data_IF_252669890915
#
_entry.id   IF_252669890915
#
_cell.length_a   1.000
_cell.length_b   1.000
_cell.length_c   1.000
_cell.angle_alpha   90.00
_cell.angle_beta   90.00
_cell.angle_gamma   90.00
#
_symmetry.space_group_name_H-M   'P 1'
#
loop_
_entity.id
_entity.type
_entity.pdbx_description
1 polymer ?
#
# COMPACT_ATOMS: atom_id res chain seq x y z
N UNK A 1 26.31 26.74 40.13
CA UNK A 1 26.15 26.72 38.62
C UNK A 1 27.04 25.19 38.26
N UNK A 2 26.47 24.35 36.75
CA UNK A 2 27.04 23.65 36.00
C UNK A 2 28.51 22.65 36.62
N UNK A 3 28.36 21.64 36.25
CA UNK A 3 27.55 20.98 35.14
C UNK A 3 28.56 19.26 35.13
N UNK A 4 27.38 18.09 35.03
CA UNK A 4 27.69 17.16 35.62
C UNK A 4 28.67 16.43 33.94
N UNK A 5 29.21 15.76 34.29
CA UNK A 5 30.17 14.75 32.95
C UNK A 5 29.38 14.03 32.59
N UNK A 6 29.49 13.75 31.21
CA UNK A 6 28.82 12.74 30.26
C UNK A 6 29.37 11.55 30.38
N UNK A 7 28.58 10.60 30.87
CA UNK A 7 29.04 9.38 31.26
C UNK A 7 28.90 8.48 29.80
N UNK A 8 30.04 8.01 29.20
CA UNK A 8 30.13 7.12 27.99
C UNK A 8 29.08 6.43 27.46
N UNK A 9 27.79 5.90 26.59
CA UNK A 9 27.76 4.92 25.95
C UNK A 9 27.97 3.86 25.36
N UNK A 10 27.96 2.96 26.28
CA UNK A 10 28.87 1.58 25.84
C UNK A 10 27.38 0.40 25.32
N UNK A 11 28.37 -0.09 24.15
CA UNK A 11 27.19 -0.56 23.53
C UNK A 11 26.65 -1.84 24.30
N UNK A 12 25.29 -2.00 24.75
CA UNK A 12 24.82 -2.96 25.15
C UNK A 12 23.97 -4.22 24.21
N UNK A 13 24.95 -4.93 24.72
CA UNK A 13 24.98 -6.51 24.09
C UNK A 13 23.67 -6.58 24.72
N UNK A 14 23.18 -8.13 23.80
CA UNK A 14 21.78 -8.64 23.61
C UNK A 14 21.93 -10.20 24.20
N UNK A 15 21.77 -10.93 24.90
CA UNK A 15 21.89 -12.52 25.12
C UNK A 15 20.11 -12.29 25.12
N UNK A 16 19.43 -13.51 24.57
CA UNK A 16 20.12 -14.23 23.77
C UNK A 16 19.45 -15.55 23.46
N UNK A 17 17.92 -14.85 22.29
CA UNK A 17 16.92 -15.87 21.84
C UNK A 17 16.17 -15.23 20.99
N UNK A 18 16.42 -14.63 19.73
CA UNK A 18 17.66 -15.13 18.47
C UNK A 18 18.22 -14.04 17.61
N UNK A 19 19.35 -14.19 17.52
CA UNK A 19 19.58 -13.22 16.38
C UNK A 19 19.18 -13.70 14.55
N UNK A 20 19.17 -12.78 13.98
CA UNK A 20 19.01 -13.11 12.55
C UNK A 20 20.75 -14.10 11.95
N UNK A 21 21.71 -13.94 12.80
CA UNK A 21 22.76 -14.92 12.65
C UNK A 21 22.75 -16.20 12.87
N UNK A 22 21.90 -16.07 13.84
CA UNK A 22 21.56 -17.70 14.57
C UNK A 22 20.21 -18.61 14.06
N UNK A 23 19.36 -17.65 13.16
CA UNK A 23 18.63 -18.21 12.48
C UNK A 23 19.30 -18.72 10.76
N UNK A 24 20.37 -17.91 10.39
CA UNK A 24 20.82 -18.43 9.44
C UNK A 24 21.75 -19.90 9.81
N UNK A 25 22.44 -19.19 10.55
CA UNK A 25 22.90 -20.76 11.25
C UNK A 25 22.35 -22.01 10.82
N UNK A 26 20.93 -22.15 11.65
CA UNK A 26 20.34 -22.67 11.94
C UNK A 26 19.23 -23.40 10.48
N UNK A 27 19.71 -22.30 9.61
CA UNK A 27 19.43 -22.79 8.23
C UNK A 27 19.77 -23.43 7.52
N UNK A 28 21.13 -22.99 7.40
CA UNK A 28 22.35 -23.52 6.99
C UNK A 28 22.58 -25.40 7.71
N UNK A 29 22.79 -25.40 9.04
CA UNK A 29 22.64 -26.74 9.43
C UNK A 29 21.43 -27.91 9.04
N UNK A 30 20.41 -26.87 8.99
CA UNK A 30 18.79 -27.51 8.28
C UNK A 30 18.55 -28.21 7.00
N UNK A 31 19.67 -27.40 6.02
CA UNK A 31 20.02 -28.00 4.73
C UNK A 31 20.68 -29.58 4.66
N UNK A 32 21.55 -29.42 5.75
CA UNK A 32 22.49 -31.16 5.41
C UNK A 32 22.96 -31.42 3.97
N UNK A 33 23.40 -30.44 3.33
CA UNK A 33 23.87 -30.89 2.17
C UNK A 33 24.50 -29.68 1.31
N UNK A 34 24.81 -29.95 0.20
CA UNK A 34 26.19 -29.33 -0.38
C UNK A 34 25.63 -27.49 -0.56
N UNK A 35 23.96 -27.32 -0.32
CA UNK A 35 23.42 -25.88 -0.30
C UNK A 35 23.98 -25.32 1.06
N UNK A 36 23.52 -25.91 2.09
CA UNK A 36 23.92 -25.20 3.15
C UNK A 36 25.97 -24.99 3.39
N UNK A 37 26.74 -25.15 2.90
CA UNK A 37 27.84 -25.46 2.57
C UNK A 37 27.99 -24.06 1.56
N UNK A 38 27.75 -23.94 0.62
CA UNK A 38 27.48 -23.12 -1.23
C UNK A 38 26.67 -21.27 -0.21
N UNK A 39 25.76 -21.87 0.41
CA UNK A 39 25.19 -20.36 1.52
C UNK A 39 25.79 -20.02 2.30
N UNK A 40 26.83 -20.96 3.14
CA UNK A 40 27.80 -20.42 4.43
C UNK A 40 28.85 -19.74 3.87
N UNK A 41 29.36 -20.23 2.55
CA UNK A 41 30.97 -19.70 1.63
C UNK A 41 30.22 -18.13 1.38
N UNK A 42 28.74 -18.07 0.68
CA UNK A 42 28.13 -16.66 0.38
C UNK A 42 28.11 -15.78 1.49
N UNK A 43 27.71 -16.26 2.50
CA UNK A 43 27.27 -15.31 3.74
C UNK A 43 28.52 -14.99 4.06
N UNK A 44 29.56 -15.80 4.48
CA UNK A 44 31.43 -15.40 4.78
C UNK A 44 31.80 -14.34 3.97
N UNK A 45 31.80 -14.34 2.58
CA UNK A 45 32.00 -13.71 1.29
C UNK A 45 31.32 -12.70 1.39
N UNK A 46 29.87 -12.18 1.89
CA UNK A 46 29.42 -11.09 2.23
C UNK A 46 30.22 -10.59 3.08
N UNK A 47 30.06 -10.71 4.72
CA UNK A 47 30.19 -10.46 5.74
C UNK A 47 31.33 -9.72 5.99
N UNK A 48 32.81 -10.39 5.29
CA UNK A 48 33.80 -10.44 4.74
C UNK A 48 34.52 -8.80 3.80
N UNK A 49 32.86 -8.23 3.46
CA UNK A 49 32.91 -6.73 2.37
C UNK A 49 33.29 -5.71 2.79
N UNK A 50 32.36 -5.79 4.13
CA UNK A 50 32.35 -4.82 4.94
C UNK A 50 31.65 -5.16 6.52
N UNK A 51 32.42 -4.59 7.54
CA UNK A 51 32.32 -5.03 8.78
C UNK A 51 30.73 -4.62 9.55
N UNK A 52 30.02 -3.43 9.10
CA UNK A 52 28.92 -3.00 9.23
C UNK A 52 27.88 -3.41 8.22
N UNK A 53 28.23 -4.16 7.36
CA UNK A 53 26.86 -5.42 7.18
C UNK A 53 25.87 -5.97 8.38
N UNK A 54 24.86 -5.70 8.01
CA UNK A 54 23.91 -6.34 8.60
C UNK A 54 23.22 -7.52 8.29
N UNK A 55 22.72 -8.81 9.36
CA UNK A 55 22.47 -9.88 8.69
C UNK A 55 21.37 -9.46 9.06
N UNK A 56 19.97 -9.94 8.40
CA UNK A 56 18.22 -9.69 8.32
C UNK A 56 17.74 -11.04 7.72
N UNK A 57 16.57 -11.01 8.46
CA UNK A 57 16.21 -12.64 8.26
C UNK A 57 14.59 -11.86 7.70
N UNK A 58 14.03 -12.31 6.11
CA UNK A 58 12.76 -11.91 5.53
C UNK A 58 12.23 -12.70 5.23
N UNK A 59 11.17 -12.97 4.42
CA UNK A 59 10.24 -13.23 3.33
C UNK A 59 10.19 -14.76 3.59
N UNK A 60 9.77 -15.15 5.04
CA UNK A 60 9.65 -16.42 5.27
C UNK A 60 10.80 -17.36 5.45
N UNK A 61 11.91 -16.88 5.67
CA UNK A 61 13.40 -17.54 5.47
C UNK A 61 14.15 -17.55 5.11
N UNK A 62 14.19 -16.11 4.34
CA UNK A 62 15.42 -15.84 3.53
C UNK A 62 16.36 -15.00 4.16
N UNK A 63 17.79 -15.64 4.80
CA UNK A 63 19.04 -14.70 4.61
C UNK A 63 19.41 -13.28 4.00
N UNK A 64 19.13 -12.05 4.50
CA UNK A 64 19.32 -10.77 3.56
C UNK A 64 20.59 -9.93 4.38
N UNK A 65 21.16 -9.32 3.75
CA UNK A 65 22.08 -8.60 4.09
C UNK A 65 22.26 -7.23 3.93
N UNK A 66 22.09 -6.02 4.75
CA UNK A 66 22.03 -4.98 5.13
C UNK A 66 22.99 -3.74 4.99
N UNK A 67 23.30 -2.86 4.22
CA UNK A 67 24.38 -1.57 4.34
C UNK A 67 23.30 -0.96 3.83
N UNK A 68 23.06 0.49 4.88
CA UNK A 68 22.02 1.38 4.00
C UNK A 68 21.15 1.43 3.08
N UNK A 69 20.71 0.00 3.01
CA UNK A 69 19.95 -0.40 2.10
C UNK A 69 19.91 -2.02 1.95
N UNK A 70 19.31 -2.96 1.51
CA UNK A 70 19.40 -4.30 1.08
C UNK A 70 20.70 -4.58 -0.12
N UNK A 71 21.67 -5.20 -0.15
CA UNK A 71 22.62 -5.90 -0.96
C UNK A 71 21.81 -6.90 -1.25
N UNK A 72 21.54 -7.78 -0.96
CA UNK A 72 21.12 -9.47 -1.45
C UNK A 72 20.65 -9.95 -0.63
N UNK A 73 20.16 -10.76 -0.89
CA UNK A 73 19.03 -12.35 -0.49
C UNK A 73 19.35 -13.22 -0.85
N UNK A 74 19.71 -14.11 0.04
CA UNK A 74 20.11 -15.85 -0.33
C UNK A 74 19.39 -16.75 -0.08
N UNK A 75 18.95 -17.34 -0.78
CA UNK A 75 17.92 -18.70 -0.89
C UNK A 75 18.58 -20.16 -1.62
N UNK A 76 18.35 -20.56 -0.38
CA UNK A 76 18.42 -22.26 -1.13
C UNK A 76 17.10 -22.74 -1.74
N UNK A 77 16.95 -23.27 -2.87
CA UNK A 77 16.01 -23.81 -3.78
C UNK A 77 16.35 -25.11 -3.94
N UNK A 78 15.94 -26.28 -4.49
CA UNK A 78 16.01 -27.68 -4.71
C UNK A 78 16.84 -28.33 -5.20
N UNK A 79 17.58 -27.27 -6.22
CA UNK A 79 18.67 -27.51 -7.11
C UNK A 79 19.69 -26.56 -7.14
N UNK A 80 19.51 -25.50 -6.64
CA UNK A 80 20.57 -24.44 -6.47
C UNK A 80 20.57 -23.33 -5.38
N UNK A 81 21.40 -22.99 -5.02
CA UNK A 81 21.59 -21.46 -3.63
C UNK A 81 21.36 -20.28 -4.80
N UNK A 82 20.43 -19.44 -4.78
CA UNK A 82 20.15 -18.33 -5.49
C UNK A 82 20.65 -17.12 -4.49
N UNK A 83 21.52 -15.96 -5.22
CA UNK A 83 21.53 -15.08 -4.46
C UNK A 83 20.97 -13.74 -5.51
N UNK A 84 20.06 -13.19 -5.15
CA UNK A 84 19.57 -11.76 -5.37
C UNK A 84 19.57 -10.61 -4.88
N UNK A 85 20.10 -10.14 -6.09
CA UNK A 85 20.67 -8.41 -5.60
C UNK A 85 19.69 -7.37 -5.92
N UNK A 86 19.41 -6.39 -4.74
CA UNK A 86 18.29 -5.94 -4.85
C UNK A 86 18.14 -4.42 -5.52
N UNK A 87 19.59 -4.04 -6.23
CA UNK A 87 19.61 -3.29 -7.35
C UNK A 87 20.62 -3.75 -8.25
N UNK A 88 20.62 -5.06 -8.46
CA UNK A 88 22.00 -5.97 -8.96
C UNK A 88 21.87 -5.07 -10.44
N UNK A 89 20.57 -4.85 -11.54
CA UNK A 89 20.96 -3.95 -12.71
C UNK A 89 21.60 -2.87 -12.83
N UNK A 90 21.48 -2.19 -12.04
CA UNK A 90 22.61 -0.90 -11.62
C UNK A 90 23.91 -1.28 -10.96
N UNK A 91 24.70 -2.26 -10.72
CA UNK A 91 25.65 -2.37 -10.28
C UNK A 91 26.71 -2.80 -11.54
N UNK A 92 27.80 -2.41 -11.27
CA UNK A 92 28.96 -2.93 -12.06
C UNK A 92 29.01 -4.12 -12.09
N UNK A 93 29.61 -5.34 -12.77
CA UNK A 93 29.89 -6.84 -12.68
C UNK A 93 30.96 -7.10 -13.68
N UNK A 94 32.09 -6.84 -13.80
CA UNK A 94 33.27 -7.09 -14.68
C UNK A 94 33.63 -8.30 -14.59
N UNK A 95 33.57 -8.95 -13.60
CA UNK A 95 33.94 -10.35 -13.30
C UNK A 95 32.49 -11.03 -13.33
N UNK A 96 31.58 -10.72 -13.77
CA UNK A 96 30.59 -11.77 -15.15
C UNK A 96 29.94 -12.84 -13.73
N UNK A 97 29.82 -12.19 -12.97
CA UNK A 97 29.00 -12.99 -11.63
C UNK A 97 27.52 -13.29 -11.95
N UNK A 98 27.01 -12.23 -12.38
CA UNK A 98 25.40 -12.64 -12.45
C UNK A 98 25.44 -13.37 -13.73
N UNK A 99 24.04 -14.24 -13.55
CA UNK A 99 23.60 -15.38 -14.70
C UNK A 99 22.28 -15.72 -14.66
N UNK A 100 21.40 -14.86 -14.21
CA UNK A 100 20.12 -15.20 -13.43
C UNK A 100 19.47 -13.68 -13.19
N UNK A 101 18.45 -13.71 -14.43
CA UNK A 101 17.60 -12.38 -14.41
C UNK A 101 18.09 -11.37 -15.19
N UNK A 102 18.75 -11.50 -16.25
CA UNK A 102 20.05 -10.44 -16.75
C UNK A 102 18.88 -9.21 -17.62
N UNK A 103 17.78 -9.77 -17.90
CA UNK A 103 17.31 -8.48 -18.57
C UNK A 103 15.94 -8.29 -17.48
N UNK A 104 16.22 -8.10 -16.24
CA UNK A 104 15.66 -7.46 -14.86
C UNK A 104 15.95 -5.97 -14.88
N UNK A 105 15.10 -5.59 -14.96
CA UNK A 105 15.21 -3.70 -15.00
C UNK A 105 16.02 -3.36 -13.67
N UNK A 106 15.85 -4.01 -12.46
CA UNK A 106 15.89 -3.49 -11.03
C UNK A 106 16.96 -4.46 -10.34
N UNK A 107 16.78 -5.90 -10.75
CA UNK A 107 17.15 -6.86 -9.85
C UNK A 107 18.25 -7.66 -10.61
N UNK A 108 19.53 -7.99 -10.53
CA UNK A 108 19.86 -9.54 -11.14
C UNK A 108 20.32 -10.80 -9.99
N UNK A 109 20.57 -11.51 -10.31
CA UNK A 109 20.85 -13.04 -9.51
C UNK A 109 21.76 -13.60 -9.89
N UNK A 110 22.63 -14.17 -8.76
CA UNK A 110 23.33 -15.22 -9.18
C UNK A 110 22.90 -16.64 -8.47
N UNK A 111 22.54 -17.91 -9.36
CA UNK A 111 22.64 -18.72 -9.05
C UNK A 111 23.68 -19.82 -9.29
N UNK A 112 23.86 -20.28 -8.22
CA UNK A 112 24.85 -21.63 -7.89
C UNK A 112 24.45 -23.21 -7.79
N UNK A 113 24.72 -23.68 -8.80
CA UNK A 113 24.46 -24.90 -8.66
C UNK A 113 25.69 -26.06 -8.07
N UNK A 114 25.17 -27.51 -8.15
CA UNK A 114 26.22 -28.32 -7.59
C UNK A 114 27.58 -28.35 -7.94
N UNK A 115 28.47 -28.62 -7.34
CA UNK A 115 29.59 -28.69 -8.66
C UNK A 115 30.32 -27.35 -8.27
N UNK A 116 29.46 -26.02 -8.44
CA UNK A 116 29.84 -24.35 -8.76
C UNK A 116 31.20 -24.24 -7.57
N UNK A 117 32.15 -23.20 -8.15
CA UNK A 117 32.90 -22.48 -7.23
C UNK A 117 32.50 -21.05 -7.90
N UNK A 118 32.08 -20.60 -6.41
CA UNK A 118 31.77 -19.26 -6.60
C UNK A 118 32.79 -18.40 -5.89
N UNK A 119 33.67 -17.11 -7.06
CA UNK A 119 35.00 -16.20 -6.38
C UNK A 119 34.43 -15.68 -5.38
N UNK A 120 35.42 -15.92 -4.20
CA UNK A 120 34.59 -14.83 -3.13
C UNK A 120 35.39 -13.79 -3.09
N UNK A 121 36.36 -13.42 -3.79
CA UNK A 121 36.78 -12.19 -4.07
C UNK A 121 36.13 -11.30 -5.31
N UNK A 122 35.31 -11.73 -6.38
CA UNK A 122 34.78 -11.43 -7.16
C UNK A 122 33.04 -10.76 -6.57
N UNK A 123 32.73 -11.99 -5.64
CA UNK A 123 31.43 -11.26 -5.05
C UNK A 123 31.86 -10.60 -3.99
N UNK A 124 32.92 -10.29 -3.10
CA UNK A 124 33.20 -8.79 -2.28
C UNK A 124 32.81 -8.13 -3.10
N UNK A 125 34.06 -7.65 -4.08
CA UNK A 125 33.75 -6.16 -5.04
C UNK A 125 32.37 -6.45 -5.29
N UNK A 126 31.24 -7.05 -6.00
CA UNK A 126 30.02 -6.88 -5.93
C UNK A 126 29.12 -6.42 -4.80
N UNK A 127 29.51 -7.12 -3.83
CA UNK A 127 28.69 -6.73 -2.87
C UNK A 127 29.32 -5.30 -2.58
N UNK A 128 30.27 -4.64 -2.52
CA UNK A 128 31.18 -3.19 -2.33
C UNK A 128 30.21 -2.21 -3.08
N UNK A 129 29.86 -2.85 -4.13
CA UNK A 129 29.37 -2.03 -5.34
C UNK A 129 27.73 -1.86 -5.08
N UNK A 130 27.19 -2.54 -4.65
CA UNK A 130 26.05 -2.63 -3.99
C UNK A 130 25.97 -1.30 -2.87
N UNK A 131 27.03 -1.83 -2.24
CA UNK A 131 26.81 -0.50 -0.36
C UNK A 131 27.06 0.94 -1.55
N UNK A 132 28.41 1.28 -2.06
CA UNK A 132 28.25 2.17 -2.43
C UNK A 132 27.18 2.85 -3.44
N UNK A 133 26.49 2.03 -3.91
CA UNK A 133 25.02 2.42 -4.80
C UNK A 133 23.86 2.49 -3.59
N UNK A 134 23.86 1.89 -2.47
CA UNK A 134 22.92 2.38 -1.55
C UNK A 134 23.47 3.22 -0.72
N UNK A 135 24.71 3.54 -0.40
CA UNK A 135 25.05 5.11 0.18
C UNK A 135 24.88 6.54 -0.37
N UNK A 136 25.12 6.14 -1.86
CA UNK A 136 24.62 7.40 -2.54
C UNK A 136 23.54 7.60 -2.93
N UNK A 137 22.21 6.51 -2.86
CA UNK A 137 21.13 7.50 -2.47
C UNK A 137 21.22 7.74 -1.37
N UNK A 138 20.94 7.46 -0.15
CA UNK A 138 20.90 8.04 0.78
C UNK A 138 21.58 9.18 1.55
N UNK A 139 22.61 9.22 0.54
CA UNK A 139 23.41 10.91 0.42
C UNK A 139 22.41 11.73 -0.28
N UNK A 140 22.09 11.41 -1.23
CA UNK A 140 20.77 12.34 -2.28
C UNK A 140 19.65 12.42 -1.43
N UNK A 141 18.88 11.77 -0.95
CA UNK A 141 18.09 12.16 -0.01
C UNK A 141 17.80 12.92 1.37
N UNK A 142 19.13 12.81 1.96
CA UNK A 142 19.86 13.81 3.19
C UNK A 142 19.88 15.27 2.10
N UNK A 143 20.49 15.30 1.54
CA UNK A 143 20.29 16.47 0.45
C UNK A 143 19.16 17.41 0.68
N UNK A 144 18.05 16.21 -0.03
CA UNK A 144 17.02 17.02 -0.45
C UNK A 144 16.29 17.30 0.86
N UNK A 145 16.55 16.90 1.75
CA UNK A 145 15.97 17.09 3.45
C UNK A 145 16.69 17.91 4.14
N UNK A 146 17.48 18.70 3.61
CA UNK A 146 18.15 19.51 4.29
C UNK A 146 18.06 20.92 3.50
N UNK A 147 17.50 21.15 2.34
CA UNK A 147 17.11 21.73 1.70
C UNK A 147 15.60 21.90 2.52
N UNK A 148 14.74 21.37 2.48
CA UNK A 148 13.36 21.32 3.01
C UNK A 148 12.92 21.98 4.36
N UNK A 149 13.83 21.49 5.22
CA UNK A 149 14.02 21.86 6.78
C UNK A 149 14.51 23.44 6.80
N UNK A 150 15.44 23.57 5.51
CA UNK A 150 15.63 25.34 5.81
C UNK A 150 14.06 26.45 5.37
N UNK A 151 13.67 26.07 4.91
CA UNK A 151 12.12 26.22 4.41
C UNK A 151 11.35 26.73 5.60
N UNK A 152 11.66 25.78 6.36
CA UNK A 152 10.36 25.59 7.29
C UNK A 152 10.51 26.38 7.94
N UNK A 153 11.86 27.13 8.39
CA UNK A 153 12.28 28.16 9.80
C UNK A 153 11.55 29.16 9.71
N UNK A 154 10.84 29.68 8.41
CA UNK A 154 10.37 30.77 8.60
C UNK A 154 9.27 31.30 9.07
N UNK A 155 8.08 30.58 8.69
CA UNK A 155 6.67 30.34 8.44
C UNK A 155 6.51 30.04 9.63
N UNK A 156 6.73 29.79 11.18
CA UNK A 156 6.57 29.71 12.52
C UNK A 156 6.36 30.63 13.69
N UNK A 157 5.67 31.55 13.51
CA UNK A 157 4.86 32.36 14.50
C UNK A 157 3.64 32.66 14.44
N UNK A 158 2.83 32.76 15.33
CA UNK A 158 1.17 32.46 15.92
C UNK A 158 -0.11 31.84 15.69
N UNK A 159 0.11 30.64 16.32
CA UNK A 159 -0.88 29.89 17.38
C UNK A 159 -0.70 29.22 18.61
N UNK A 160 -1.66 28.91 19.78
CA UNK A 160 -1.74 29.01 20.81
C UNK A 160 -2.02 27.40 21.07
N UNK A 161 -1.45 26.89 22.28
CA UNK A 161 -1.70 25.19 22.30
C UNK A 161 -2.95 25.30 23.59
N UNK A 162 -3.67 24.07 23.54
CA UNK A 162 -4.48 23.65 24.66
C UNK A 162 -4.05 22.38 25.20
N UNK A 163 -4.24 21.72 26.50
CA UNK A 163 -4.06 20.35 27.19
C UNK A 163 -5.26 20.01 26.80
N UNK A 164 -4.79 18.49 27.01
CA UNK A 164 -5.84 17.12 27.02
C UNK A 164 -6.82 16.65 28.20
N UNK A 165 -7.08 15.97 28.01
CA UNK A 165 -7.87 14.87 29.27
C UNK A 165 -8.26 13.49 28.82
N UNK A 166 -7.95 12.63 29.50
CA UNK A 166 -8.41 11.59 29.30
C UNK A 166 -9.67 11.04 30.28
N UNK A 167 -10.05 9.73 29.36
CA UNK A 167 -11.08 9.01 29.76
C UNK A 167 -11.04 7.77 29.62
N UNK A 168 -11.37 6.42 30.19
CA UNK A 168 -11.17 5.16 30.02
C UNK A 168 -12.52 3.97 29.14
N UNK A 169 -12.34 2.86 28.84
CA UNK A 169 -13.32 2.26 27.94
C UNK A 169 -14.41 1.49 29.00
N UNK A 170 -15.40 1.73 27.89
CA UNK A 170 -16.47 0.61 28.04
C UNK A 170 -17.33 0.33 26.60
N UNK A 171 -18.07 -0.78 26.27
CA UNK A 171 -17.22 -2.29 26.65
C UNK A 171 -17.99 -3.48 25.47
N UNK A 172 -16.95 -4.23 25.38
CA UNK A 172 -17.38 -5.69 24.46
C UNK A 172 -18.17 -5.33 23.62
N UNK A 173 -17.54 -5.76 22.25
CA UNK A 173 -18.21 -6.66 20.90
C UNK A 173 -17.19 -7.35 20.61
N UNK A 174 -17.14 -8.72 20.26
CA UNK A 174 -15.70 -9.07 19.74
C UNK A 174 -15.52 -9.48 18.41
N UNK A 175 -14.34 -7.85 18.18
CA UNK A 175 -13.64 -8.14 17.27
C UNK A 175 -12.43 -9.39 17.29
N UNK A 176 -11.89 -9.15 16.61
CA UNK A 176 -10.09 -9.54 17.27
C UNK A 176 -9.48 -8.36 17.73
N UNK A 177 -8.43 -9.13 18.91
CA UNK A 177 -7.75 -8.53 19.97
C UNK A 177 -6.72 -7.28 19.73
N UNK A 178 -7.70 -6.05 19.34
CA UNK A 178 -6.74 -5.52 18.62
C UNK A 178 -5.64 -4.52 19.34
N UNK A 179 -5.69 -4.39 20.57
CA UNK A 179 -4.98 -4.63 22.04
C UNK A 179 -3.61 -5.20 21.70
N UNK A 180 -3.59 -6.63 21.21
CA UNK A 180 -2.57 -7.10 21.64
C UNK A 180 -1.53 -7.18 19.80
N UNK A 181 -2.10 -6.84 19.20
CA UNK A 181 -1.59 -6.98 17.86
C UNK A 181 -1.21 -5.92 17.28
N UNK A 182 -0.17 -5.78 17.41
CA UNK A 182 1.12 -4.46 16.61
C UNK A 182 0.95 -4.65 15.08
N UNK A 183 0.28 -4.17 14.34
CA UNK A 183 0.33 -4.32 12.68
C UNK A 183 0.85 -2.84 12.20
N UNK A 184 1.25 -1.97 12.84
CA UNK A 184 1.81 -0.94 12.29
C UNK A 184 3.17 -1.41 10.93
N UNK A 185 4.10 -2.33 11.57
CA UNK A 185 4.92 -2.88 10.44
C UNK A 185 3.97 -2.83 8.93
N UNK A 186 2.94 -3.38 8.95
CA UNK A 186 2.08 -3.99 8.00
C UNK A 186 1.45 -2.45 7.44
N UNK A 187 0.98 -1.56 7.62
CA UNK A 187 0.51 -0.51 6.89
C UNK A 187 0.92 -0.02 5.96
N UNK A 188 2.42 0.32 5.60
CA UNK A 188 2.79 0.85 4.37
C UNK A 188 3.40 -0.22 3.27
N UNK A 189 2.96 -1.57 3.31
CA UNK A 189 2.89 -3.03 2.83
C UNK A 189 1.36 -2.93 2.32
N UNK A 190 0.23 -3.00 3.29
CA UNK A 190 -0.93 -3.02 2.69
C UNK A 190 -1.67 -1.68 2.17
N UNK A 191 -0.72 -0.38 2.68
CA UNK A 191 -1.42 0.74 1.60
C UNK A 191 -0.60 0.49 -0.16
N UNK A 192 0.23 -0.14 0.17
CA UNK A 192 1.23 -0.46 -1.46
C UNK A 192 0.50 -1.66 -2.28
N UNK A 193 -0.32 -2.43 -1.56
CA UNK A 193 -0.91 -3.89 -1.99
C UNK A 193 -2.19 -3.22 -2.37
N UNK A 194 -3.10 -2.29 -1.72
CA UNK A 194 -4.32 -2.16 -2.39
C UNK A 194 -4.34 -1.02 -2.78
N UNK A 195 -3.14 0.16 -3.25
CA UNK A 195 -3.19 1.04 -4.28
C UNK A 195 -3.07 0.62 -5.72
N UNK A 196 -2.78 -0.76 -5.34
CA UNK A 196 -3.02 -1.69 -7.10
C UNK A 196 -3.85 -1.45 -8.07
N UNK A 197 -5.30 -1.68 -7.02
CA UNK A 197 -6.35 -1.49 -7.11
C UNK A 197 -7.49 -0.72 -7.08
N UNK A 198 -6.79 0.80 -6.30
CA UNK A 198 -7.52 1.86 -5.60
C UNK A 198 -7.56 2.89 -6.70
N UNK A 199 -8.28 3.79 -7.11
CA UNK A 199 -8.05 4.90 -8.40
C UNK A 199 -9.21 6.00 -7.53
N UNK A 200 -8.86 7.14 -8.02
CA UNK A 200 -10.07 8.10 -7.80
C UNK A 200 -10.00 8.90 -9.27
N UNK A 201 -11.07 9.70 -9.38
CA UNK A 201 -11.90 10.53 -10.56
C UNK A 201 -10.84 11.89 -10.26
N UNK A 202 -10.50 12.53 -11.48
CA UNK A 202 -10.44 13.89 -11.55
C UNK A 202 -11.12 14.25 -12.60
N UNK A 203 -11.59 15.60 -12.32
CA UNK A 203 -12.60 16.36 -13.22
C UNK A 203 -11.64 17.18 -14.34
N UNK A 204 -11.25 16.75 -15.12
CA UNK A 204 -10.47 18.02 -16.25
C UNK A 204 -11.14 19.83 -16.40
N UNK A 205 -10.51 20.32 -15.80
CA UNK A 205 -11.16 21.32 -16.72
C UNK A 205 -9.85 22.14 -17.24
N UNK A 206 -10.00 23.09 -18.30
CA UNK A 206 -9.12 24.28 -18.87
C UNK A 206 -9.38 25.38 -19.04
N UNK A 207 -8.49 26.38 -18.27
CA UNK A 207 -8.81 27.80 -18.16
C UNK A 207 -8.05 29.02 -19.22
N UNK A 208 -8.18 29.23 -19.82
CA UNK A 208 -7.42 29.78 -21.10
C UNK A 208 -6.69 28.49 -21.99
N UNK A 209 -5.29 29.04 -21.12
CA UNK A 209 -4.13 27.80 -22.00
C UNK A 209 -3.29 27.37 -20.84
N UNK A 210 -4.08 26.75 -19.63
CA UNK A 210 -4.04 26.18 -18.34
C UNK A 210 -5.22 25.23 -18.16
N UNK A 211 -4.58 23.44 -18.30
CA UNK A 211 -5.24 22.58 -17.94
C UNK A 211 -5.59 22.25 -16.25
N UNK A 212 -6.62 22.68 -15.77
CA UNK A 212 -6.09 22.04 -14.58
C UNK A 212 -7.39 20.26 -14.01
N UNK A 213 -7.00 20.06 -13.13
CA UNK A 213 -7.53 18.62 -12.24
C UNK A 213 -7.62 18.95 -10.80
N UNK A 214 -9.19 18.42 -10.46
CA UNK A 214 -9.56 18.24 -9.14
C UNK A 214 -10.17 16.94 -8.72
N UNK A 215 -10.09 16.38 -7.88
CA UNK A 215 -11.20 15.11 -6.93
C UNK A 215 -12.16 15.46 -7.76
N UNK A 216 -12.60 14.34 -8.21
CA UNK A 216 -13.71 13.80 -8.12
C UNK A 216 -14.45 12.75 -7.97
N UNK A 217 -13.88 12.12 -6.47
CA UNK A 217 -14.82 10.72 -6.10
C UNK A 217 -13.81 9.55 -6.27
N UNK A 218 -13.48 8.61 -5.55
CA UNK A 218 -12.60 7.14 -5.29
C UNK A 218 -13.31 6.17 -5.71
N UNK A 219 -12.51 4.99 -6.33
CA UNK A 219 -13.10 3.88 -6.38
C UNK A 219 -12.27 2.64 -6.38
N UNK A 220 -12.58 1.61 -6.81
CA UNK A 220 -11.96 0.45 -6.76
C UNK A 220 -12.14 -0.40 -8.00
N UNK A 221 -10.79 -0.46 -8.45
CA UNK A 221 -10.64 -1.27 -9.69
C UNK A 221 -11.42 -3.03 -9.57
N UNK A 222 -12.31 -3.06 -10.49
CA UNK A 222 -13.20 -4.34 -9.64
C UNK A 222 -13.32 -5.54 -11.26
N UNK A 223 -13.28 -6.81 -11.15
CA UNK A 223 -13.77 -7.71 -12.16
C UNK A 223 -15.05 -8.78 -12.06
N UNK A 224 -16.07 -8.60 -12.79
CA UNK A 224 -16.83 -9.19 -12.23
C UNK A 224 -17.10 -9.84 -14.28
N UNK A 225 -16.45 -11.57 -14.04
CA UNK A 225 -15.94 -12.47 -14.88
C UNK A 225 -15.19 -11.82 -15.70
N UNK A 226 -16.19 -11.28 -17.45
CA UNK A 226 -15.17 -10.42 -18.02
C UNK A 226 -15.26 -9.32 -18.19
N UNK A 227 -16.45 -8.47 -17.14
CA UNK A 227 -16.99 -6.94 -16.93
C UNK A 227 -15.74 -6.22 -16.28
N UNK A 228 -14.91 -6.03 -16.97
CA UNK A 228 -13.79 -4.52 -15.93
C UNK A 228 -14.77 -3.23 -15.56
N UNK A 229 -14.16 -2.64 -14.32
CA UNK A 229 -14.45 -0.99 -14.57
C UNK A 229 -14.03 -0.71 -13.21
N UNK A 230 -14.62 0.49 -12.56
CA UNK A 230 -14.95 1.17 -11.38
C UNK A 230 -15.81 1.14 -10.24
N UNK A 231 -15.76 0.14 -8.99
CA UNK A 231 -16.90 0.41 -8.13
C UNK A 231 -16.79 2.05 -7.79
N UNK A 232 -17.54 2.64 -7.23
CA UNK A 232 -17.37 3.75 -6.85
C UNK A 232 -19.15 4.13 -6.14
N UNK A 233 -19.40 5.14 -5.63
CA UNK A 233 -20.58 5.58 -4.90
C UNK A 233 -21.80 6.37 -6.68
N UNK A 234 -22.94 5.89 -6.39
CA UNK A 234 -23.91 6.67 -7.22
C UNK A 234 -24.08 8.07 -7.59
N UNK A 235 -23.51 8.94 -6.55
CA UNK A 235 -23.71 9.90 -6.32
C UNK A 235 -22.50 10.80 -6.97
N UNK A 236 -21.49 9.92 -7.12
CA UNK A 236 -19.89 10.55 -7.92
C UNK A 236 -20.63 10.31 -9.22
N UNK A 237 -20.91 8.88 -9.73
CA UNK A 237 -20.96 9.02 -11.05
C UNK A 237 -22.24 10.14 -11.42
N UNK A 238 -23.26 10.08 -11.03
CA UNK A 238 -23.63 11.51 -11.08
C UNK A 238 -23.05 12.80 -11.63
N UNK A 239 -22.46 13.06 -11.09
CA UNK A 239 -21.05 13.95 -11.09
C UNK A 239 -20.08 14.59 -12.29
N UNK A 240 -19.20 13.05 -12.58
CA UNK A 240 -18.88 12.71 -13.67
C UNK A 240 -19.39 12.97 -15.01
N UNK A 241 -18.43 13.44 -16.13
CA UNK A 241 -19.01 13.99 -17.58
C UNK A 241 -19.58 12.59 -18.02
N UNK A 242 -20.50 12.70 -19.10
CA UNK A 242 -20.83 11.34 -20.07
C UNK A 242 -20.33 11.21 -21.01
N UNK A 243 -19.10 12.36 -21.23
CA UNK A 243 -18.84 12.42 -23.01
C UNK A 243 -16.83 12.80 -22.45
N UNK A 244 -16.01 12.74 -23.20
CA UNK A 244 -15.01 13.52 -22.91
C UNK A 244 -13.86 12.43 -22.28
N UNK A 245 -12.65 13.65 -21.88
CA UNK A 245 -12.07 12.68 -21.00
C UNK A 245 -11.74 12.77 -19.36
N UNK A 246 -12.53 11.85 -19.05
CA UNK A 246 -12.05 11.91 -17.41
C UNK A 246 -10.68 11.47 -17.27
N UNK A 247 -9.85 12.58 -16.27
CA UNK A 247 -8.65 11.90 -15.58
C UNK A 247 -8.83 10.68 -14.76
N UNK A 248 -7.69 10.03 -14.55
CA UNK A 248 -7.72 9.03 -13.72
C UNK A 248 -6.41 9.37 -12.55
N UNK A 249 -7.10 9.20 -11.14
CA UNK A 249 -5.44 9.32 -10.28
C UNK A 249 -4.83 7.88 -9.89
N UNK A 250 -4.25 7.57 -10.26
CA UNK A 250 -3.59 6.17 -9.54
C UNK A 250 -2.63 6.80 -8.34
N UNK A 251 -2.68 5.54 -7.28
CA UNK A 251 -1.89 5.72 -6.02
C UNK A 251 -0.94 4.58 -6.22
N UNK A 252 0.52 5.42 -5.97
CA UNK A 252 1.60 4.69 -6.04
C UNK A 252 2.86 4.49 -5.12
N UNK A 253 3.61 4.24 -4.59
CA UNK A 253 4.86 3.76 -3.51
C UNK A 253 5.86 4.92 -4.08
N UNK A 254 5.87 5.14 -4.92
CA UNK A 254 6.78 6.98 -5.36
C UNK A 254 5.73 7.70 -6.22
N UNK A 255 5.85 8.92 -6.06
CA UNK A 255 5.40 9.93 -7.19
C UNK A 255 6.02 9.77 -8.19
N UNK A 256 4.77 10.14 -9.28
CA UNK A 256 5.17 9.77 -10.49
C UNK A 256 3.90 10.61 -11.02
N UNK A 257 4.99 11.17 -12.17
CA UNK A 257 3.87 12.09 -13.28
C UNK A 257 3.11 11.02 -13.96
N UNK A 258 1.98 11.41 -13.82
CA UNK A 258 0.50 11.10 -14.53
C UNK A 258 -0.65 11.75 -15.11
N UNK A 259 -0.88 11.24 -16.08
CA UNK A 259 -1.77 11.80 -16.34
C UNK A 259 -2.59 11.22 -17.30
N UNK A 260 -3.40 9.67 -16.54
CA UNK A 260 -4.09 8.97 -17.36
C UNK A 260 -5.63 9.39 -17.04
N UNK A 261 -6.12 9.10 -18.30
CA UNK A 261 -7.46 9.50 -18.93
C UNK A 261 -8.65 8.32 -19.12
N UNK A 262 -9.77 8.48 -18.94
CA UNK A 262 -10.48 7.56 -20.13
C UNK A 262 -11.28 8.12 -20.92
N UNK A 263 -11.76 7.43 -21.63
CA UNK A 263 -13.04 8.74 -22.96
C UNK A 263 -14.41 7.91 -22.21
N UNK A 264 -14.89 9.27 -21.82
CA UNK A 264 -15.91 8.71 -21.04
C UNK A 264 -17.29 8.50 -22.19
N UNK A 265 -17.10 8.62 -23.55
CA UNK A 265 -18.16 7.93 -24.56
C UNK A 265 -18.04 6.90 -24.28
N UNK A 266 -17.38 6.11 -24.23
CA UNK A 266 -16.54 4.72 -24.57
C UNK A 266 -17.08 3.69 -23.25
N UNK A 267 -17.31 4.62 -21.87
CA UNK A 267 -17.39 3.97 -20.59
C UNK A 267 -19.11 4.10 -20.17
N UNK A 268 -19.31 3.05 -19.73
CA UNK A 268 -20.83 3.05 -19.23
C UNK A 268 -21.22 3.35 -17.65
N UNK A 269 -22.16 4.01 -17.40
CA UNK A 269 -22.54 3.83 -16.00
C UNK A 269 -23.42 3.04 -15.77
N UNK A 270 -23.14 2.07 -14.74
CA UNK A 270 -24.54 1.29 -13.76
C UNK A 270 -24.74 2.50 -12.57
N UNK A 271 -26.08 2.83 -12.28
CA UNK A 271 -25.90 3.66 -10.73
C UNK A 271 -27.19 3.33 -10.96
N UNK A 272 -27.00 2.42 -9.36
CA UNK A 272 -27.86 2.03 -8.39
C UNK A 272 -28.56 3.09 -7.04
N UNK A 273 -29.89 3.19 -6.64
CA UNK A 273 -30.09 4.69 -6.04
C UNK A 273 -30.72 5.62 -6.92
N UNK A 274 -31.17 6.47 -5.91
CA UNK A 274 -32.04 7.63 -6.02
C UNK A 274 -31.10 9.03 -6.25
N UNK A 275 -31.93 10.07 -7.14
CA UNK A 275 -30.69 11.41 -6.77
C UNK A 275 -31.09 11.69 -5.73
N UNK A 276 -30.62 12.71 -5.01
CA UNK A 276 -30.68 13.16 -3.87
C UNK A 276 -29.83 14.70 -3.62
N UNK A 277 -30.66 15.53 -2.82
CA UNK A 277 -30.24 17.13 -2.92
C UNK A 277 -29.48 17.22 -1.18
N UNK A 278 -29.83 16.13 -0.72
CA UNK A 278 -29.17 16.71 1.00
C UNK A 278 -28.54 15.23 1.47
N UNK A 279 -27.19 15.90 1.65
CA UNK A 279 -25.84 15.39 1.57
C UNK A 279 -25.95 15.01 3.70
N UNK A 280 -26.71 15.35 4.43
CA UNK A 280 -26.92 15.33 6.04
C UNK A 280 -27.30 14.04 6.27
N UNK A 281 -28.02 13.32 5.89
CA UNK A 281 -28.27 11.71 6.00
C UNK A 281 -27.59 10.68 5.20
N UNK A 282 -27.40 9.17 5.66
CA UNK A 282 -26.50 7.98 4.54
C UNK A 282 -27.91 7.40 3.95
N UNK A 283 -28.36 7.86 2.72
CA UNK A 283 -29.14 7.24 2.50
C UNK A 283 -28.83 6.10 1.23
N UNK A 284 -29.28 4.68 1.07
CA UNK A 284 -28.73 3.82 0.70
C UNK A 284 -30.44 3.34 -0.33
N UNK A 285 -29.83 2.71 -1.13
CA UNK A 285 -28.46 2.34 -1.87
C UNK A 285 -27.90 3.43 -2.72
N UNK A 286 -26.57 4.04 -2.77
CA UNK A 286 -25.80 4.99 -3.27
C UNK A 286 -24.82 4.47 -4.05
N UNK A 287 -24.80 2.84 -5.07
CA UNK A 287 -24.08 1.96 -5.60
C UNK A 287 -23.62 2.48 -6.94
N UNK A 288 -22.05 3.02 -7.44
CA UNK A 288 -21.86 3.03 -8.73
C UNK A 288 -21.20 2.11 -9.45
N UNK A 289 -21.74 1.56 -10.31
CA UNK A 289 -20.49 1.01 -11.33
C UNK A 289 -20.09 1.65 -12.74
N UNK A 290 -18.50 2.22 -13.00
CA UNK A 290 -18.38 2.44 -14.58
C UNK A 290 -17.78 1.48 -15.45
N UNK A 291 -18.64 0.91 -15.86
CA UNK A 291 -18.08 -0.13 -16.85
C UNK A 291 -16.79 0.05 -18.32
N UNK A 292 -16.07 -0.27 -18.13
CA UNK A 292 -14.95 0.31 -19.29
C UNK A 292 -14.71 -0.35 -20.22
N UNK A 293 -14.80 -0.01 -21.43
CA UNK A 293 -14.60 -0.65 -22.89
C UNK A 293 -13.05 -1.05 -22.78
N UNK A 294 -13.26 -2.37 -23.77
CA UNK A 294 -11.79 -3.43 -23.32
C UNK A 294 -10.84 -2.85 -23.65
N UNK A 295 -10.63 -1.71 -24.52
CA UNK A 295 -9.42 -0.73 -24.30
C UNK A 295 -8.63 -0.16 -23.42
N UNK A 296 -9.80 0.91 -23.00
CA UNK A 296 -9.53 1.27 -21.48
C UNK A 296 -9.31 0.41 -20.33
N UNK A 297 -9.88 -0.88 -20.23
CA UNK A 297 -9.51 -2.22 -19.14
C UNK A 297 -8.01 -2.52 -19.50
N UNK A 298 -7.69 -2.73 -20.74
CA UNK A 298 -6.20 -3.21 -21.36
C UNK A 298 -5.55 -2.34 -21.31
N UNK A 299 -5.47 -0.84 -21.43
CA UNK A 299 -4.38 0.01 -20.52
C UNK A 299 -4.16 0.43 -19.40
N UNK A 300 -5.20 0.45 -18.61
CA UNK A 300 -5.81 0.33 -16.61
C UNK A 300 -4.47 -0.99 -16.89
N UNK A 301 -4.54 -2.31 -17.20
CA UNK A 301 -4.12 -3.67 -16.39
C UNK A 301 -2.80 -3.28 -17.42
N UNK A 302 -2.23 -2.91 -17.42
CA UNK A 302 -0.28 -2.22 -18.01
C UNK A 302 -0.23 -1.67 -16.15
N UNK A 303 -1.14 -1.10 -15.65
CA UNK A 303 -0.12 -0.66 -14.23
C UNK A 303 -1.01 -0.71 -12.67
N UNK A 304 -2.37 -1.15 -13.15
CA UNK A 304 -3.20 -1.59 -11.69
C UNK A 304 -3.56 -3.13 -12.39
N UNK A 305 -4.50 -3.64 -11.05
CA UNK A 305 -5.17 -4.49 -10.89
C UNK A 305 -6.39 -4.53 -10.58
N UNK A 306 -6.95 -5.03 -11.53
CA UNK A 306 -9.09 -5.20 -11.46
C UNK A 306 -9.10 -6.43 -10.05
N UNK A 307 -9.97 -6.47 -9.20
CA UNK A 307 -10.08 -7.30 -7.75
C UNK A 307 -11.27 -8.15 -8.62
N UNK A 308 -11.06 -9.34 -8.67
CA UNK A 308 -11.96 -10.28 -8.92
C UNK A 308 -13.09 -10.23 -7.65
N UNK A 309 -14.53 -9.70 -7.81
CA UNK A 309 -15.36 -9.85 -6.88
C UNK A 309 -16.12 -11.71 -6.34
N UNK A 310 -16.42 -12.14 -8.24
CA UNK A 310 -16.80 -13.74 -8.11
C UNK A 310 -16.56 -14.63 -7.83
N UNK A 311 -14.58 -14.33 -7.45
CA UNK A 311 -14.20 -15.49 -6.54
C UNK A 311 -14.25 -15.60 -4.64
N UNK A 312 -15.18 -14.81 -4.38
CA UNK A 312 -15.23 -14.73 -2.88
C UNK A 312 -17.17 -14.71 -3.06
N UNK A 313 -17.34 -14.50 -3.24
CA UNK A 313 -19.01 -13.96 -3.95
C UNK A 313 -19.76 -15.38 -3.25
N UNK A 314 -19.79 -16.59 -3.45
CA UNK A 314 -20.63 -17.26 -3.00
C UNK A 314 -20.29 -17.74 -1.47
N UNK A 315 -18.74 -17.53 -1.41
CA UNK A 315 -18.41 -17.90 0.62
C UNK A 315 -19.09 -16.83 1.15
N UNK A 316 -19.52 -15.53 0.48
CA UNK A 316 -19.50 -14.29 1.34
C UNK A 316 -21.43 -14.46 1.51
N UNK A 317 -22.05 -14.56 0.57
CA UNK A 317 -23.85 -14.93 0.53
C UNK A 317 -24.02 -16.26 1.32
N UNK A 318 -23.36 -17.38 1.01
CA UNK A 318 -23.11 -18.41 2.08
C UNK A 318 -23.21 -18.18 3.69
N UNK A 319 -22.73 -16.97 4.01
CA UNK A 319 -22.49 -16.69 5.44
C UNK A 319 -20.75 -17.20 5.94
N UNK A 320 -20.23 -17.99 4.91
CA UNK A 320 -18.85 -18.79 4.98
C UNK A 320 -17.77 -18.06 5.05
N UNK A 321 -17.70 -16.66 6.30
CA UNK A 321 -16.99 -15.45 6.71
C UNK A 321 -15.63 -16.41 7.18
N UNK A 322 -14.54 -15.80 7.11
CA UNK A 322 -13.15 -16.93 7.49
C UNK A 322 -13.09 -16.23 8.48
N UNK A 323 -12.52 -17.02 9.27
CA UNK A 323 -12.44 -16.92 11.14
C UNK A 323 -10.67 -16.40 11.18
N UNK A 324 -9.98 -16.24 10.04
CA UNK A 324 -8.80 -15.49 10.39
C UNK A 324 -8.20 -14.32 11.06
N UNK A 325 -7.47 -14.30 11.66
CA UNK A 325 -7.65 -12.25 12.36
C UNK A 325 -7.07 -11.47 10.96
N UNK A 326 -7.62 -10.74 11.01
CA UNK A 326 -8.15 -9.52 10.29
C UNK A 326 -7.67 -8.49 11.00
N UNK A 327 -7.83 -6.64 10.36
CA UNK A 327 -7.92 -5.99 10.51
C UNK A 327 -8.44 -4.96 9.35
N UNK A 328 -9.14 -3.70 9.23
CA UNK A 328 -9.75 -3.37 8.53
C UNK A 328 -9.03 -1.75 7.82
N UNK A 329 -9.60 -1.02 6.99
CA UNK A 329 -9.23 -0.08 6.61
C UNK A 329 -9.93 0.47 5.13
N UNK A 330 -10.00 1.87 5.13
CA UNK A 330 -10.45 2.71 3.69
C UNK A 330 -9.65 3.06 2.85
N UNK A 331 -9.89 3.19 1.46
CA UNK A 331 -8.83 3.44 0.51
C UNK A 331 -9.42 4.44 -0.07
N UNK A 332 -8.97 5.62 -0.55
CA UNK A 332 -9.36 6.70 -1.19
C UNK A 332 -8.47 8.43 -1.33
N UNK A 333 -8.63 8.95 -2.33
CA UNK A 333 -8.15 10.71 -2.42
C UNK A 333 -8.92 11.18 -1.12
N UNK A 334 -8.27 12.10 -0.96
CA UNK A 334 -8.54 13.13 0.36
C UNK A 334 -8.50 14.70 -0.66
N UNK A 335 -9.30 15.20 -0.93
CA UNK A 335 -9.75 16.42 -1.48
C UNK A 335 -8.77 17.91 -0.40
N UNK A 336 -8.66 17.88 0.50
CA UNK A 336 -8.18 18.84 1.43
C UNK A 336 -6.85 18.31 1.06
N UNK A 337 -5.97 17.39 0.97
CA UNK A 337 -4.92 16.80 0.92
C UNK A 337 -4.33 17.18 -0.66
N UNK A 338 -4.86 17.90 -1.26
CA UNK A 338 -4.15 18.23 -2.51
C UNK A 338 -2.89 19.17 -2.72
N UNK A 339 -2.06 18.75 -3.26
CA UNK A 339 -0.93 19.94 -3.24
C UNK A 339 -0.85 21.06 -4.61
N UNK A 340 -1.41 21.96 -4.58
CA UNK A 340 -1.45 22.92 -6.28
C UNK A 340 -0.72 23.18 -6.47
N UNK A 341 1.18 23.16 -5.89
CA UNK A 341 1.69 23.92 -6.54
C UNK A 341 3.18 22.97 -6.35
N UNK A 342 2.98 22.17 -6.98
CA UNK A 342 4.48 21.47 -6.66
C UNK A 342 5.21 21.79 -8.14
N UNK A 343 6.21 22.74 -7.33
CA UNK A 343 7.51 22.99 -7.90
C UNK A 343 8.56 22.03 -8.13
N UNK A 344 8.98 22.15 -9.27
CA UNK A 344 10.41 20.78 -9.28
C UNK A 344 10.32 20.32 -10.65
N UNK A 345 10.23 20.09 -11.70
CA UNK A 345 9.73 19.32 -12.98
C UNK A 345 10.24 20.40 -13.94
N UNK A 346 11.28 19.96 -14.66
CA UNK A 346 11.32 20.63 -15.80
C UNK A 346 10.23 20.27 -17.03
N UNK A 347 9.57 21.58 -17.28
CA UNK A 347 8.68 21.90 -18.49
C UNK A 347 7.16 21.36 -18.31
N UNK A 348 6.79 21.25 -16.85
CA UNK A 348 5.15 21.73 -16.85
C UNK A 348 5.26 22.80 -16.23
N UNK A 349 3.75 23.58 -17.01
CA UNK A 349 3.16 24.89 -16.68
C UNK A 349 2.46 24.63 -15.24
N UNK A 350 1.83 23.49 -14.67
CA UNK A 350 1.12 23.39 -13.21
C UNK A 350 1.22 21.34 -13.51
N UNK A 351 1.58 21.46 -11.96
CA UNK A 351 1.52 20.21 -11.55
C UNK A 351 1.08 19.96 -10.38
N UNK A 352 -0.04 19.27 -10.24
CA UNK A 352 -1.10 19.04 -8.55
C UNK A 352 -0.32 17.54 -7.97
N UNK A 353 0.05 17.30 -6.71
CA UNK A 353 0.11 16.43 -6.09
C UNK A 353 -1.29 15.97 -5.45
N UNK A 354 -1.56 14.94 -5.68
CA UNK A 354 -2.85 13.90 -5.04
C UNK A 354 -2.49 12.76 -3.98
N UNK A 355 -3.09 13.24 -2.98
CA UNK A 355 -2.78 12.12 -2.29
C UNK A 355 -4.35 11.58 -1.66
N UNK A 356 -3.62 10.17 -1.54
CA UNK A 356 -4.76 8.82 -0.81
C UNK A 356 -4.17 8.91 0.62
N UNK A 357 -5.20 8.27 1.14
CA UNK A 357 -5.56 7.58 2.60
C UNK A 357 -5.39 5.93 2.40
N UNK A 358 -4.94 5.41 3.16
CA UNK A 358 -5.30 3.81 3.87
C UNK A 358 -5.63 4.31 5.13
N UNK A 359 -6.69 4.43 5.62
CA UNK A 359 -6.89 4.57 7.12
C UNK A 359 -7.29 3.38 7.42
N UNK A 360 -6.91 2.93 8.45
CA UNK A 360 -6.78 1.60 9.54
C UNK A 360 -7.76 2.35 10.28
N UNK A 361 -8.58 1.11 10.88
CA UNK A 361 -9.92 1.69 11.58
C UNK A 361 -10.64 0.72 11.87
N UNK A 362 -12.00 0.37 12.40
CA UNK A 362 -13.03 -0.29 12.72
C UNK A 362 -14.07 -0.46 12.33
N UNK A 363 -15.41 -1.12 12.40
CA UNK A 363 -16.65 -0.73 12.56
C UNK A 363 -17.22 -1.10 13.77
N UNK A 364 -17.77 0.73 14.00
CA UNK A 364 -18.41 1.07 15.20
C UNK A 364 -19.43 0.78 14.63
N UNK A 365 -20.42 0.27 13.79
CA UNK A 365 -21.73 -0.16 13.64
C UNK A 365 -22.30 -0.86 12.87
N UNK A 366 -23.69 -0.89 12.27
CA UNK A 366 -23.98 -1.76 11.14
C UNK A 366 -25.06 -1.82 11.34
N UNK A 367 -25.99 -1.37 10.20
CA UNK A 367 -27.48 -1.22 9.94
C UNK A 367 -27.70 -1.79 8.63
N UNK A 368 -29.01 -1.85 8.05
CA UNK A 368 -29.83 -2.38 7.14
C UNK A 368 -30.86 -1.43 6.32
N UNK A 369 -30.64 -1.36 5.58
CA UNK A 369 -31.62 -0.03 4.93
C UNK A 369 -32.32 -0.32 3.54
N UNK A 370 -33.43 -1.21 2.53
CA UNK A 370 -33.78 -1.64 1.65
C UNK A 370 -33.45 -2.59 1.14
N UNK A 371 -32.56 -3.42 1.89
CA UNK A 371 -32.21 -5.02 2.06
C UNK A 371 -30.44 -4.85 1.57
N UNK A 372 -30.38 -3.53 1.65
CA UNK A 372 -28.71 -3.04 1.64
C UNK A 372 -28.26 -3.08 3.05
N UNK A 373 -27.17 -3.40 3.24
CA UNK A 373 -26.16 -3.77 4.90
C UNK A 373 -25.56 -2.53 4.55
N UNK A 374 -25.22 -2.09 5.83
CA UNK A 374 -24.57 -0.95 5.90
C UNK A 374 -23.63 -1.02 6.81
N UNK A 375 -22.52 -0.05 7.06
CA UNK A 375 -21.66 -0.51 7.92
C UNK A 375 -20.74 1.02 8.33
N UNK A 376 -20.75 1.48 9.83
CA UNK A 376 -20.38 2.43 10.09
C UNK A 376 -18.66 2.52 10.31
N UNK A 377 -17.91 3.15 9.70
CA UNK A 377 -16.61 2.67 9.78
C UNK A 377 -15.71 4.14 10.64
N UNK A 378 -15.17 3.94 11.54
CA UNK A 378 -14.12 4.95 11.88
C UNK A 378 -13.06 4.73 11.90
N UNK A 379 -12.00 5.47 11.00
CA UNK A 379 -10.10 5.60 11.00
C UNK A 379 -9.94 5.97 12.24
N UNK A 380 -9.04 5.23 12.62
CA UNK A 380 -7.69 5.51 13.37
C UNK A 380 -6.77 6.29 13.25
N UNK A 381 -6.07 7.15 13.93
CA UNK A 381 -4.77 8.25 13.97
C UNK A 381 -4.24 7.71 15.19
N UNK A 382 -2.70 7.77 14.87
CA UNK A 382 -1.56 7.87 16.06
C UNK A 382 -1.91 9.72 16.37
N UNK A 383 -1.10 9.75 17.15
CA UNK A 383 -0.91 10.90 17.84
C UNK A 383 -0.01 11.78 17.04
N UNK A 384 0.94 11.17 16.24
CA UNK A 384 1.59 12.22 15.22
C UNK A 384 0.66 12.63 13.80
N UNK A 385 -0.08 11.45 13.51
CA UNK A 385 -1.44 11.63 12.44
C UNK A 385 -2.27 12.49 12.25
N UNK A 386 -2.44 13.60 11.47
CA UNK A 386 -3.28 14.52 11.87
C UNK A 386 -4.58 13.56 11.24
N UNK A 387 -5.93 13.75 11.38
CA UNK A 387 -6.83 13.15 10.78
C UNK A 387 -7.24 14.66 9.63
N UNK A 388 -7.72 14.24 8.38
CA UNK A 388 -8.39 15.09 7.80
C UNK A 388 -9.76 15.80 8.29
N UNK A 389 -10.10 17.05 7.78
CA UNK A 389 -11.20 17.56 8.48
C UNK A 389 -12.29 17.29 7.74
N UNK A 390 -12.23 17.38 6.73
CA UNK A 390 -13.27 16.66 5.28
C UNK A 390 -12.47 15.30 4.33
N UNK A 391 -13.17 14.14 4.49
CA UNK A 391 -13.57 13.06 3.56
C UNK A 391 -13.60 13.28 1.86
N UNK A 392 -13.57 14.39 1.87
CA UNK A 392 -14.31 14.82 0.51
C UNK A 392 -13.19 14.19 -0.30
N UNK A 393 -13.93 13.76 -1.96
CA UNK A 393 -12.82 12.70 -2.63
C UNK A 393 -12.81 11.43 -1.98
N UNK A 394 -13.45 10.99 -0.81
CA UNK A 394 -13.21 9.53 -0.26
C UNK A 394 -14.33 8.28 -0.96
N UNK A 395 -15.32 9.52 -1.45
CA UNK A 395 -16.60 8.25 -1.41
C UNK A 395 -16.42 7.85 -2.83
N UNK A 396 -17.01 6.49 -2.70
CA UNK A 396 -16.49 5.25 -3.84
C UNK A 396 -15.19 4.05 -3.15
N UNK A 397 -14.22 4.78 -2.28
CA UNK A 397 -13.35 4.60 -1.93
C UNK A 397 -13.57 2.78 -1.24
N UNK A 398 -13.02 1.92 -1.77
CA UNK A 398 -12.97 0.84 -1.13
C UNK A 398 -12.40 0.54 0.32
N UNK A 399 -13.88 -0.05 1.30
CA UNK A 399 -13.20 -0.58 2.55
C UNK A 399 -12.55 -2.05 2.38
N UNK A 400 -11.29 -2.36 2.69
CA UNK A 400 -10.71 -3.53 2.89
C UNK A 400 -11.00 -4.26 4.32
N UNK A 401 -10.76 -5.55 3.92
CA UNK A 401 -10.67 -6.36 5.03
C UNK A 401 -8.95 -7.04 4.55
N UNK A 402 -8.22 -6.89 5.64
CA UNK A 402 -7.23 -7.19 5.49
C UNK A 402 -6.55 -8.79 6.04
N UNK A 403 -6.77 -9.93 5.73
CA UNK A 403 -6.28 -11.21 6.20
C UNK A 403 -4.60 -11.00 7.24
N UNK A 404 -4.39 -11.50 8.25
CA UNK A 404 -2.96 -11.54 8.66
C UNK A 404 -3.32 -13.00 9.22
N UNK A 405 -1.73 -13.49 9.32
CA UNK A 405 -1.20 -14.78 9.94
C UNK A 405 -0.23 -14.53 10.72
N UNK A 406 -0.08 -14.57 12.09
CA UNK A 406 1.02 -14.31 12.84
C UNK A 406 1.34 -15.96 13.03
N UNK A 407 2.65 -16.09 12.71
CA UNK A 407 3.85 -17.26 12.92
C UNK A 407 3.73 -17.23 14.10
N UNK A 408 4.70 -18.81 14.57
CA UNK A 408 5.12 -19.29 15.79
C UNK A 408 6.18 -18.19 16.49
N UNK A 409 6.82 -17.39 15.79
CA UNK A 409 7.92 -16.60 16.44
C UNK A 409 7.04 -15.15 17.16
N UNK A 410 5.38 -15.10 16.43
CA UNK A 410 4.72 -13.82 16.54
C UNK A 410 4.75 -12.60 15.62
N UNK A 411 5.46 -12.72 14.47
CA UNK A 411 5.68 -12.18 13.31
C UNK A 411 4.41 -12.36 12.33
N UNK A 412 4.18 -10.96 12.32
CA UNK A 412 2.78 -10.42 11.19
C UNK A 412 3.19 -10.59 9.99
N UNK A 413 2.23 -11.30 9.02
CA UNK A 413 2.38 -11.28 7.94
C UNK A 413 0.93 -11.23 6.72
N UNK A 414 0.71 -10.90 5.83
CA UNK A 414 -0.50 -10.74 4.64
C UNK A 414 -0.69 -11.83 4.39
N UNK A 415 -1.89 -12.52 4.85
CA UNK A 415 -2.58 -13.87 4.14
C UNK A 415 -3.29 -13.52 2.90
N UNK A 416 -4.32 -12.36 2.89
CA UNK A 416 -5.56 -12.29 1.81
C UNK A 416 -5.38 -10.44 1.76
N UNK A 417 -6.40 -10.22 0.67
CA UNK A 417 -6.80 -8.58 1.02
C UNK A 417 -8.82 -8.92 0.39
N UNK A 418 -9.53 -8.46 1.01
CA UNK A 418 -10.94 -8.69 0.56
C UNK A 418 -11.78 -6.97 0.72
N UNK A 419 -12.15 -6.81 -0.85
CA UNK A 419 -12.86 -5.80 -0.41
C UNK A 419 -14.37 -5.82 0.83
N UNK A 420 -14.75 -5.71 1.33
CA UNK A 420 -15.98 -5.73 2.40
C UNK A 420 -16.85 -4.73 2.30
N UNK A 421 -16.60 -3.54 1.40
CA UNK A 421 -17.37 -2.52 1.47
C UNK A 421 -17.00 -1.25 0.56
N UNK A 422 -17.41 -0.35 0.21
CA UNK A 422 -16.70 0.95 0.22
C UNK A 422 -17.94 2.28 0.36
N UNK A 423 -17.12 3.26 0.60
CA UNK A 423 -17.57 4.78 1.55
C UNK A 423 -18.41 5.00 0.23
N UNK A 424 -19.57 5.73 0.81
CA UNK A 424 -20.15 6.86 0.09
C UNK A 424 -20.55 7.95 0.78
N UNK A 425 -20.81 7.80 2.35
CA UNK A 425 -21.30 9.18 3.10
C UNK A 425 -20.03 9.46 4.52
N UNK A 426 -20.24 10.44 5.08
CA UNK A 426 -19.66 10.87 6.21
C UNK A 426 -20.24 11.75 6.96
N UNK A 427 -20.04 11.42 8.60
CA UNK A 427 -21.42 12.00 8.88
C UNK A 427 -20.50 13.46 9.74
N UNK A 428 -21.65 14.14 9.93
CA UNK A 428 -20.92 15.61 10.95
C UNK A 428 -19.96 15.41 11.47
N UNK A 429 -19.15 16.24 11.71
CA UNK A 429 -17.40 16.12 12.53
C UNK A 429 -18.37 16.50 13.99
N UNK A 430 -18.16 15.34 15.07
CA UNK A 430 -18.53 15.54 16.37
C UNK A 430 -17.10 14.67 17.23
N UNK A 431 -17.19 15.83 18.10
CA UNK A 431 -16.26 15.52 19.29
C UNK A 431 -14.34 15.50 18.17
N UNK A 432 -14.13 16.01 16.95
CA UNK A 432 -13.28 16.08 16.58
C UNK A 432 -12.93 14.63 15.59
N UNK A 433 -14.31 14.00 15.30
CA UNK A 433 -14.02 12.40 14.67
C UNK A 433 -14.86 12.72 13.49
N UNK A 434 -15.28 11.95 12.34
CA UNK A 434 -16.35 11.63 11.95
C UNK A 434 -16.61 10.17 11.60
N UNK A 435 -17.73 9.53 11.62
CA UNK A 435 -17.82 8.07 10.90
C UNK A 435 -18.42 8.27 9.70
N UNK A 436 -17.55 7.51 8.82
CA UNK A 436 -17.90 7.21 7.32
C UNK A 436 -18.72 5.77 7.13
N UNK A 437 -19.80 6.13 6.44
CA UNK A 437 -20.78 5.28 6.44
C UNK A 437 -20.41 4.68 5.04
N UNK A 438 -20.33 3.16 4.63
CA UNK A 438 -20.30 2.42 3.64
C UNK A 438 -21.12 1.31 3.44
N UNK A 439 -21.14 1.11 1.71
CA UNK A 439 -21.92 0.01 1.76
C UNK A 439 -21.48 -1.58 2.06
N UNK A 440 -21.77 -2.39 2.65
CA UNK A 440 -21.17 -3.65 2.87
C UNK A 440 -21.20 -4.88 2.18
N UNK A 441 -21.16 -6.42 2.60
CA UNK A 441 -20.47 -7.28 1.82
C UNK A 441 -21.43 -7.59 1.49
N UNK A 442 -23.25 -7.86 1.80
CA UNK A 442 -24.09 -8.10 1.33
C UNK A 442 -24.55 -7.65 -0.24
N UNK A 443 -24.43 -5.83 0.15
CA UNK A 443 -24.60 -4.93 -0.96
C UNK A 443 -23.54 -4.90 -2.10
N UNK A 444 -22.02 -5.54 -2.00
CA UNK A 444 -20.95 -5.44 -2.88
C UNK A 444 -21.18 -6.75 -3.86
N UNK A 445 -21.33 -7.98 -2.93
CA UNK A 445 -21.65 -9.38 -3.88
C UNK A 445 -22.39 -9.77 -3.77
N UNK A 446 -23.78 -8.80 -3.46
CA UNK A 446 -25.42 -9.69 -3.62
C UNK A 446 -25.85 -8.71 -4.62
N UNK A 447 -26.54 -7.58 -4.46
CA UNK A 447 -27.11 -6.77 -5.31
C UNK A 447 -26.17 -6.01 -6.38
N UNK A 448 -25.01 -5.32 -6.14
CA UNK A 448 -23.82 -4.87 -7.27
C UNK A 448 -23.50 -6.12 -8.02
N UNK A 449 -23.17 -7.53 -8.02
CA UNK A 449 -22.97 -8.42 -8.69
C UNK A 449 -24.18 -8.10 -9.69
N UNK A 450 -25.19 -8.69 -9.28
CA UNK A 450 -26.59 -8.94 -9.68
C UNK A 450 -26.96 -7.84 -10.91
N UNK A 451 -26.78 -6.60 -10.28
CA UNK A 451 -26.95 -5.51 -11.33
C UNK A 451 -25.89 -5.53 -12.30
N UNK A 452 -24.49 -6.00 -12.20
CA UNK A 452 -23.89 -5.76 -13.24
C UNK A 452 -23.59 -6.90 -14.34
N UNK A 453 -24.18 -7.89 -14.04
CA UNK A 453 -24.22 -8.67 -14.28
C UNK A 453 -25.46 -8.81 -15.08
N UNK A 454 -26.64 -8.53 -14.64
CA UNK A 454 -28.25 -8.19 -15.26
C UNK A 454 -27.94 -6.75 -16.70
N UNK A 455 -27.59 -5.62 -16.25
CA UNK A 455 -26.82 -4.87 -17.27
C UNK A 455 -25.84 -5.52 -18.33
N UNK A 456 -24.73 -6.23 -18.01
CA UNK A 456 -24.11 -6.62 -18.93
C UNK A 456 -23.99 -8.31 -19.36
N UNK A 457 -25.00 -9.06 -19.85
CA UNK A 457 -24.88 -10.09 -19.64
C UNK A 457 -23.94 -10.90 -20.31
N UNK A 458 -23.04 -11.91 -20.11
CA UNK A 458 -22.02 -12.39 -20.93
C UNK A 458 -23.00 -13.43 -21.47
N UNK A 459 -22.80 -13.55 -22.96
CA UNK A 459 -23.51 -14.06 -24.01
C UNK A 459 -22.24 -15.40 -24.10
#
# INVERSE_FOLDING_TARGET
MTKAATSSKTAKDGSGEDSPSRMIDAKIRKLGDWRGVTLANVRKAILDADKEIIEEWKWMGSPVWERDGIIAVGNAHKDKVKLTFAHGASLPDPDKLFNAGLDGKVWRAIDVFEGDKIDGRALKKLVRAAIEFNQSKKAKKKAVAKVAKKTSAITRTKAPKQEGLKRKPRGKFRQGDFSEINITSLIPEVGAQVADFSIAFAKLSVQGNEENAEPAGSGALIAVGSIRGILTAAHVLRKLPDSGELGLIRFTKSPLVQKQTIDMSLAEKLIIGEDHKDDDEPRAPDMGFLRLAPNQAAALSATNVFFNLKKREESILGGNLRSENYFEGLSGVIAEWTIENLTGEAGFRRLKGFRGLFGVGYVSGSSERDGYDLVDFQVTYDENTKAPYDYGGMSGGALWRVYINKDNDGRLSISDKQIVGFAFHQSKLVNGSRTITCHGMRSVYGHLIQEIQSRWPVV
#
